data_IF_785524366352
#
_entry.id   IF_785524366352
#
_cell.length_a   1.000
_cell.length_b   1.000
_cell.length_c   1.000
_cell.angle_alpha   90.00
_cell.angle_beta   90.00
_cell.angle_gamma   90.00
#
_symmetry.space_group_name_H-M   'P 1'
#
loop_
_entity.id
_entity.type
_entity.pdbx_description
1 polymer ?
#
# COMPACT_ATOMS: atom_id res chain seq x y z
N UNK A 1 -26.46 15.54 -15.21
CA UNK A 1 -26.15 15.70 -13.05
C UNK A 1 -24.84 16.30 -13.55
N UNK A 2 -25.07 17.28 -12.05
CA UNK A 2 -24.44 18.45 -11.41
C UNK A 2 -22.91 17.48 -11.43
N UNK A 3 -21.67 18.78 -11.65
CA UNK A 3 -20.01 18.31 -11.41
C UNK A 3 -19.96 17.46 -9.72
N UNK A 4 -20.34 18.05 -8.86
CA UNK A 4 -20.12 18.03 -7.46
C UNK A 4 -21.03 15.90 -7.08
N UNK A 5 -21.93 15.99 -7.82
CA UNK A 5 -22.73 14.66 -7.63
C UNK A 5 -21.52 13.73 -8.46
N UNK A 6 -21.40 13.92 -9.65
CA UNK A 6 -20.49 12.97 -10.09
C UNK A 6 -18.99 12.83 -9.59
N UNK A 7 -18.61 13.99 -8.90
CA UNK A 7 -17.39 13.40 -8.14
C UNK A 7 -17.57 12.70 -6.79
N UNK A 8 -18.60 12.58 -6.16
CA UNK A 8 -19.12 12.13 -5.31
C UNK A 8 -19.27 10.42 -5.56
N UNK A 9 -19.34 10.24 -6.57
CA UNK A 9 -19.77 8.91 -6.86
C UNK A 9 -18.15 8.23 -7.87
N UNK A 10 -17.70 9.09 -8.46
CA UNK A 10 -16.41 8.75 -8.88
C UNK A 10 -15.60 8.71 -7.61
N UNK A 11 -15.25 9.29 -7.05
CA UNK A 11 -14.37 8.97 -5.64
C UNK A 11 -14.80 7.85 -5.07
N UNK A 12 -15.85 7.61 -4.81
CA UNK A 12 -16.24 6.65 -4.00
C UNK A 12 -16.13 5.25 -4.72
N UNK A 13 -16.17 5.03 -6.06
CA UNK A 13 -16.02 4.58 -6.97
C UNK A 13 -13.99 3.93 -6.53
N UNK A 14 -13.32 4.90 -7.04
CA UNK A 14 -12.04 5.19 -6.92
C UNK A 14 -11.14 4.41 -5.10
N UNK A 15 -12.00 4.48 -4.28
CA UNK A 15 -11.67 4.36 -2.81
C UNK A 15 -11.26 2.79 -2.76
N UNK A 16 -11.60 1.97 -3.56
CA UNK A 16 -10.48 0.70 -3.34
C UNK A 16 -9.27 0.60 -4.41
N UNK A 17 -9.07 1.60 -5.30
CA UNK A 17 -6.97 1.49 -5.72
C UNK A 17 -6.85 2.05 -4.01
N UNK A 18 -5.61 1.43 -4.53
CA UNK A 18 -4.51 1.19 -2.80
C UNK A 18 -3.41 2.44 -2.78
N UNK A 19 -3.21 3.31 -3.83
CA UNK A 19 -2.32 4.26 -4.05
C UNK A 19 -2.01 5.03 -3.09
N UNK A 20 -2.86 5.15 -2.18
CA UNK A 20 -2.94 6.47 -1.28
C UNK A 20 -3.47 6.23 -0.21
N UNK A 21 -3.79 6.68 1.21
CA UNK A 21 -4.69 6.21 2.28
C UNK A 21 -5.06 7.58 2.49
N UNK A 22 -6.43 7.70 2.94
CA UNK A 22 -7.60 8.14 2.86
C UNK A 22 -8.41 8.46 4.72
N UNK A 23 -8.56 9.69 4.81
CA UNK A 23 -8.68 9.91 6.40
C UNK A 23 -10.39 9.41 7.09
N UNK A 24 -10.90 8.69 6.16
CA UNK A 24 -12.27 7.44 6.98
C UNK A 24 -12.61 7.98 7.89
N UNK A 25 -12.80 9.75 7.62
CA UNK A 25 -13.71 10.57 8.96
C UNK A 25 -15.08 10.81 8.13
N UNK A 26 -15.95 10.08 8.91
CA UNK A 26 -17.61 10.71 8.88
C UNK A 26 -17.84 11.90 9.64
N UNK A 27 -17.55 12.16 10.40
CA UNK A 27 -17.76 13.08 11.56
C UNK A 27 -18.66 14.80 10.46
N UNK A 28 -19.79 14.45 10.78
CA UNK A 28 -20.20 16.12 10.12
C UNK A 28 -20.12 17.32 11.21
N UNK A 29 -19.41 18.17 10.64
CA UNK A 29 -19.96 19.64 11.53
C UNK A 29 -21.15 20.10 11.73
N UNK A 30 -21.24 20.65 12.86
CA UNK A 30 -22.38 21.12 13.41
C UNK A 30 -22.55 22.38 13.35
N UNK A 31 -23.34 23.66 13.36
CA UNK A 31 -23.91 24.72 13.35
C UNK A 31 -23.32 25.66 14.15
N UNK A 32 -21.96 25.37 14.98
CA UNK A 32 -21.08 25.71 16.20
C UNK A 32 -20.05 25.09 15.94
N UNK A 33 -19.71 23.79 15.31
CA UNK A 33 -18.31 23.39 14.98
C UNK A 33 -17.52 24.57 13.63
N UNK A 34 -16.11 23.91 14.07
CA UNK A 34 -15.23 24.27 12.90
C UNK A 34 -14.59 23.26 12.13
N UNK A 35 -14.70 23.25 11.10
CA UNK A 35 -14.07 22.28 9.94
C UNK A 35 -14.71 21.30 9.58
N UNK A 36 -14.86 20.91 8.21
CA UNK A 36 -14.92 19.74 7.99
C UNK A 36 -14.40 18.47 7.26
N UNK A 37 -14.21 17.25 8.03
CA UNK A 37 -13.21 16.37 7.01
C UNK A 37 -13.95 15.97 5.62
N UNK A 38 -13.18 16.65 4.75
CA UNK A 38 -13.25 16.59 2.92
C UNK A 38 -13.89 15.56 2.90
N UNK A 39 -15.42 15.69 2.32
CA UNK A 39 -16.07 14.46 1.34
C UNK A 39 -15.09 14.36 0.34
N UNK A 40 -15.12 12.87 0.49
CA UNK A 40 -14.82 12.15 -1.05
C UNK A 40 -13.56 12.84 -1.84
N UNK A 41 -12.49 11.52 -2.08
CA UNK A 41 -11.61 12.10 -2.98
C UNK A 41 -10.43 12.50 -2.63
N UNK A 42 -9.87 12.68 -1.52
CA UNK A 42 -8.54 13.56 -1.20
C UNK A 42 -7.94 12.07 -0.46
N UNK A 43 -6.91 12.13 -1.28
CA UNK A 43 -6.41 10.92 -0.16
C UNK A 43 -4.68 11.34 -0.10
N UNK A 44 -3.69 10.64 0.43
CA UNK A 44 -2.79 10.84 1.12
C UNK A 44 -1.42 10.28 0.18
N UNK A 45 -0.37 10.85 -0.26
CA UNK A 45 0.54 10.05 -0.93
C UNK A 45 2.46 10.79 -0.72
N UNK A 46 2.99 9.69 -0.86
CA UNK A 46 4.58 10.34 -0.58
C UNK A 46 5.27 10.20 -1.92
N UNK A 47 5.91 11.29 -2.02
CA UNK A 47 6.61 11.83 -2.68
C UNK A 47 8.17 11.20 -2.91
N UNK A 48 8.91 11.18 -4.17
CA UNK A 48 10.15 10.24 -3.41
C UNK A 48 11.13 11.01 -2.58
N UNK A 49 11.15 12.33 -2.16
CA UNK A 49 11.64 12.41 -1.00
C UNK A 49 11.35 12.98 0.38
N UNK A 50 10.32 11.52 0.70
CA UNK A 50 9.51 11.57 1.79
C UNK A 50 8.24 12.35 2.40
N UNK A 51 7.91 13.49 1.42
CA UNK A 51 7.48 14.50 1.54
C UNK A 51 5.43 14.08 1.83
N UNK A 52 4.52 14.07 2.62
CA UNK A 52 3.02 13.50 2.29
C UNK A 52 3.02 14.79 1.51
N UNK A 53 1.87 14.34 0.69
CA UNK A 53 1.37 15.01 -0.25
C UNK A 53 -0.05 14.91 -0.57
N UNK A 54 -1.24 15.70 -0.41
CA UNK A 54 -2.42 15.82 -1.14
C UNK A 54 -2.67 15.29 -2.22
N UNK A 55 -3.86 14.16 -2.56
CA UNK A 55 -4.08 14.33 -4.06
C UNK A 55 -5.46 14.17 -4.07
N UNK A 56 -6.31 14.99 -5.67
CA UNK A 56 -7.52 14.38 -5.85
C UNK A 56 -7.21 12.97 -6.46
N UNK A 57 -8.06 11.73 -5.60
CA UNK A 57 -7.99 10.80 -6.22
C UNK A 57 -9.34 10.27 -6.78
N UNK A 58 -9.41 10.56 -8.10
CA UNK A 58 -10.95 10.20 -8.54
C UNK A 58 -11.08 9.15 -10.03
N UNK A 59 -12.13 8.41 -10.16
CA UNK A 59 -12.16 7.80 -11.59
C UNK A 59 -12.10 8.52 -13.00
N UNK A 60 -12.32 8.25 -13.85
CA UNK A 60 -12.48 9.51 -15.15
C UNK A 60 -14.01 8.98 -15.26
N UNK A 61 -13.91 7.85 -15.26
CA UNK A 61 -15.36 6.89 -15.37
C UNK A 61 -15.58 5.81 -14.76
N UNK A 62 -16.82 5.28 -14.00
CA UNK A 62 -17.17 3.49 -13.63
C UNK A 62 -18.03 3.00 -14.69
N UNK A 63 -18.35 3.60 -15.72
CA UNK A 63 -18.76 3.00 -17.00
C UNK A 63 -17.56 1.81 -17.69
N UNK A 64 -17.66 0.79 -17.00
CA UNK A 64 -16.56 -0.41 -17.54
C UNK A 64 -16.94 -1.52 -18.43
N UNK A 65 -16.72 -1.72 -19.66
CA UNK A 65 -17.00 -2.75 -20.79
C UNK A 65 -16.31 -4.30 -20.25
N UNK A 66 -15.85 -3.81 -19.22
CA UNK A 66 -15.52 -5.59 -18.86
C UNK A 66 -15.85 -5.98 -17.48
N UNK A 67 -16.38 -7.18 -17.45
CA UNK A 67 -17.26 -7.74 -16.27
C UNK A 67 -16.56 -8.44 -15.23
N UNK A 68 -15.40 -7.82 -14.29
CA UNK A 68 -14.53 -8.44 -13.47
C UNK A 68 -15.44 -9.16 -12.03
N UNK A 69 -14.93 -10.22 -11.83
CA UNK A 69 -16.77 -10.87 -11.04
C UNK A 69 -15.94 -10.09 -9.39
N UNK A 70 -14.91 -9.89 -9.03
CA UNK A 70 -14.72 -8.77 -8.04
C UNK A 70 -15.13 -7.34 -7.88
N UNK A 71 -15.16 -6.89 -9.24
CA UNK A 71 -15.38 -5.08 -9.10
C UNK A 71 -16.95 -5.03 -9.45
N UNK A 72 -17.07 -3.70 -8.32
CA UNK A 72 -18.46 -3.34 -8.27
C UNK A 72 -19.01 -2.64 -9.94
N UNK A 73 -17.75 -2.38 -10.58
CA UNK A 73 -17.68 -1.62 -11.62
C UNK A 73 -18.23 -2.06 -13.08
N UNK A 74 -18.20 -3.60 -12.81
CA UNK A 74 -18.76 -4.37 -13.62
C UNK A 74 -20.12 -4.16 -14.86
N UNK A 75 -19.33 -4.58 -16.07
CA UNK A 75 -20.55 -4.40 -16.81
C UNK A 75 -21.63 -5.33 -16.92
N UNK A 76 -22.18 -5.87 -16.00
CA UNK A 76 -23.22 -6.54 -15.99
C UNK A 76 -23.87 -6.37 -14.47
N UNK A 77 -23.21 -5.11 -13.85
CA UNK A 77 -23.82 -4.74 -12.35
C UNK A 77 -24.73 -3.54 -12.49
N UNK A 78 -25.60 -3.60 -12.15
CA UNK A 78 -26.72 -2.85 -12.35
C UNK A 78 -26.19 -1.47 -11.14
N UNK A 79 -25.96 0.06 -11.26
CA UNK A 79 -25.46 0.92 -10.68
C UNK A 79 -25.43 1.74 -11.55
N UNK A 80 -25.35 3.11 -10.98
CA UNK A 80 -25.41 4.13 -11.63
C UNK A 80 -23.79 4.73 -11.83
N UNK A 81 -23.72 4.90 -13.70
CA UNK A 81 -22.73 4.77 -14.44
C UNK A 81 -22.57 6.62 -15.11
N UNK A 82 -21.77 6.95 -14.16
CA UNK A 82 -20.63 8.16 -14.83
C UNK A 82 -19.36 8.16 -15.00
N UNK A 83 -19.72 9.13 -15.94
CA UNK A 83 -18.20 9.55 -16.85
C UNK A 83 -18.01 11.18 -16.56
N UNK A 84 -16.84 11.82 -16.57
CA UNK A 84 -16.31 12.86 -17.17
C UNK A 84 -16.00 13.49 -18.13
N UNK A 85 -16.25 14.28 -18.44
CA UNK A 85 -15.27 15.13 -19.39
C UNK A 85 -13.95 15.22 -18.98
N UNK A 86 -13.17 15.71 -20.36
CA UNK A 86 -11.84 15.89 -20.00
C UNK A 86 -11.38 17.40 -19.01
N UNK A 87 -12.39 18.25 -19.51
CA UNK A 87 -12.71 19.17 -19.28
C UNK A 87 -13.62 19.49 -17.57
N UNK A 88 -14.36 18.48 -17.00
CA UNK A 88 -14.97 18.28 -15.83
C UNK A 88 -13.63 18.12 -15.29
N UNK A 89 -12.87 17.40 -15.56
CA UNK A 89 -11.75 16.87 -14.34
C UNK A 89 -10.44 17.73 -14.25
N UNK A 90 -10.77 18.46 -15.66
CA UNK A 90 -9.76 19.44 -15.26
C UNK A 90 -10.05 21.13 -14.40
N UNK A 91 -11.36 21.03 -14.81
CA UNK A 91 -11.89 22.42 -13.97
C UNK A 91 -11.83 21.80 -12.11
N UNK A 92 -12.04 20.59 -11.81
CA UNK A 92 -12.43 20.21 -10.80
C UNK A 92 -10.74 20.28 -10.05
N UNK A 93 -9.90 19.96 -10.35
CA UNK A 93 -8.16 19.56 -10.25
C UNK A 93 -7.88 21.19 -9.70
N UNK A 94 -8.35 22.00 -11.15
CA UNK A 94 -7.41 23.61 -10.49
C UNK A 94 -8.38 23.99 -9.33
N UNK A 95 -10.18 23.87 -9.23
CA UNK A 95 -10.85 24.48 -8.23
C UNK A 95 -10.23 23.82 -6.18
N UNK A 96 -9.67 22.67 -6.65
CA UNK A 96 -9.15 22.29 -5.39
C UNK A 96 -7.83 22.50 -5.04
N UNK A 97 -7.00 22.84 -6.31
CA UNK A 97 -5.98 23.33 -5.94
C UNK A 97 -5.74 24.76 -5.82
N UNK A 98 -6.24 25.31 -6.14
CA UNK A 98 -6.34 27.40 -6.14
C UNK A 98 -7.45 27.19 -4.47
N UNK A 99 -8.22 26.01 -3.84
CA UNK A 99 -8.39 26.28 -2.83
C UNK A 99 -7.76 25.54 -1.79
N UNK A 100 -6.06 25.04 -2.26
CA UNK A 100 -5.26 24.42 -1.08
C UNK A 100 -6.01 22.89 -0.69
N UNK A 101 -6.42 22.55 -1.36
CA UNK A 101 -7.06 21.28 -0.84
C UNK A 101 -5.83 20.00 -1.42
N UNK A 102 -5.89 20.36 -2.14
CA UNK A 102 -4.75 19.10 -2.96
C UNK A 102 -3.51 19.69 -3.91
N UNK A 103 -2.17 18.81 -3.82
CA UNK A 103 -1.17 19.18 -4.41
C UNK A 103 -0.95 18.65 -5.77
N UNK A 104 -2.11 18.14 -5.87
CA UNK A 104 -1.88 16.93 -7.17
C UNK A 104 -3.53 16.40 -7.66
N UNK A 105 -3.21 15.47 -8.84
CA UNK A 105 -4.31 14.44 -8.93
C UNK A 105 -3.99 13.14 -9.17
N UNK A 106 -4.66 12.45 -8.88
CA UNK A 106 -4.37 10.78 -9.21
C UNK A 106 -5.94 10.61 -9.65
N UNK A 107 -5.68 9.98 -11.07
CA UNK A 107 -6.79 9.72 -12.05
C UNK A 107 -6.85 8.00 -12.58
N UNK A 108 -7.34 7.73 -12.34
CA UNK A 108 -8.25 6.30 -12.76
C UNK A 108 -9.33 6.22 -13.89
N UNK A 109 -9.03 4.74 -14.43
CA UNK A 109 -10.39 5.10 -15.07
C UNK A 109 -10.93 3.64 -15.51
N UNK A 110 -12.35 3.28 -15.54
CA UNK A 110 -12.52 1.96 -15.97
C UNK A 110 -12.54 2.37 -17.22
N UNK A 111 -12.80 1.11 -18.38
CA UNK A 111 -12.28 1.04 -19.53
C UNK A 111 -14.03 1.54 -20.36
N UNK A 112 -14.12 2.69 -20.89
CA UNK A 112 -14.99 2.77 -21.77
C UNK A 112 -15.08 2.90 -23.23
N UNK A 113 -15.78 2.24 -23.79
CA UNK A 113 -15.55 1.69 -25.02
C UNK A 113 -14.38 0.44 -25.71
N UNK A 114 -13.35 1.34 -25.00
CA UNK A 114 -11.94 0.19 -25.40
C UNK A 114 -11.30 0.78 -24.68
N UNK A 115 -9.98 0.36 -24.49
CA UNK A 115 -8.85 0.81 -23.93
C UNK A 115 -8.58 1.68 -24.48
N UNK A 116 -8.04 1.91 -25.86
CA UNK A 116 -7.24 3.51 -26.71
C UNK A 116 -8.30 4.30 -26.32
N UNK A 117 -9.57 4.40 -26.81
CA UNK A 117 -10.14 5.76 -26.61
C UNK A 117 -10.16 6.25 -25.12
N UNK A 118 -10.49 5.12 -24.45
CA UNK A 118 -10.00 5.26 -22.37
C UNK A 118 -9.04 6.33 -22.25
N UNK A 119 -7.99 6.21 -22.85
CA UNK A 119 -6.25 5.94 -22.85
C UNK A 119 -6.37 7.15 -23.56
N UNK A 120 -7.09 7.95 -24.43
CA UNK A 120 -7.40 9.06 -25.28
C UNK A 120 -7.83 10.22 -24.16
N UNK A 121 -8.85 9.66 -23.64
CA UNK A 121 -9.32 10.92 -22.88
C UNK A 121 -8.48 11.14 -21.71
N UNK A 122 -7.81 9.81 -21.18
CA UNK A 122 -6.85 10.84 -20.41
C UNK A 122 -5.67 11.20 -20.27
N UNK A 123 -5.22 11.06 -21.46
CA UNK A 123 -4.10 11.90 -22.15
C UNK A 123 -5.01 13.73 -22.37
N UNK A 124 -5.89 13.52 -23.11
CA UNK A 124 -6.75 14.85 -23.21
C UNK A 124 -6.34 15.84 -22.34
N UNK A 125 -7.08 14.69 -21.34
CA UNK A 125 -7.45 15.52 -19.52
C UNK A 125 -5.90 16.04 -19.16
N UNK A 126 -4.73 15.16 -19.36
CA UNK A 126 -3.32 15.52 -18.49
C UNK A 126 -3.09 16.68 -19.53
N UNK A 127 -2.99 16.71 -20.64
CA UNK A 127 -2.80 17.68 -21.38
C UNK A 127 -3.08 18.90 -21.62
N UNK A 128 -4.41 19.01 -21.56
CA UNK A 128 -4.91 20.23 -20.92
C UNK A 128 -5.01 20.71 -19.36
N UNK A 129 -4.65 20.55 -18.63
CA UNK A 129 -3.70 20.80 -17.58
C UNK A 129 -2.29 20.82 -17.13
N UNK A 130 -2.00 20.81 -17.90
CA UNK A 130 -0.09 20.76 -18.70
C UNK A 130 -0.25 22.01 -19.19
N UNK A 131 -0.80 22.09 -20.19
CA UNK A 131 -0.75 22.75 -21.79
C UNK A 131 -1.11 24.17 -21.95
N UNK A 132 -2.92 24.13 -21.01
CA UNK A 132 -3.84 24.93 -21.33
C UNK A 132 -3.64 25.78 -19.31
N UNK A 133 -3.57 24.80 -18.84
CA UNK A 133 -3.83 25.21 -17.59
C UNK A 133 -2.84 25.39 -16.03
N UNK A 134 -1.36 25.42 -17.47
CA UNK A 134 -0.14 25.49 -16.52
C UNK A 134 -0.48 24.73 -15.70
N UNK A 135 -1.06 23.74 -15.39
CA UNK A 135 -0.60 23.00 -14.08
C UNK A 135 0.25 22.48 -13.95
N UNK A 136 1.60 22.82 -12.60
CA UNK A 136 2.47 21.76 -12.57
C UNK A 136 2.59 21.29 -10.77
N UNK A 137 1.00 20.89 -10.51
CA UNK A 137 1.00 19.89 -9.36
C UNK A 137 1.54 18.54 -9.83
N UNK A 138 1.60 17.58 -9.18
CA UNK A 138 1.57 16.13 -8.83
C UNK A 138 0.82 15.81 -9.96
N UNK A 139 1.48 14.63 -10.60
CA UNK A 139 0.26 13.94 -11.55
C UNK A 139 0.59 12.41 -11.08
N UNK A 140 -0.33 11.54 -11.21
CA UNK A 140 -0.18 9.76 -11.14
C UNK A 140 -1.12 9.29 -11.98
N UNK A 141 -1.04 8.89 -13.14
CA UNK A 141 -1.71 8.37 -13.70
C UNK A 141 -2.08 7.08 -14.35
N UNK A 142 -3.05 6.40 -14.04
CA UNK A 142 -3.17 4.86 -14.43
C UNK A 142 -3.34 4.63 -15.84
N UNK A 143 -2.28 3.96 -16.32
CA UNK A 143 -2.08 2.97 -17.87
C UNK A 143 -3.50 2.61 -18.14
N UNK A 144 -4.15 2.44 -19.22
CA UNK A 144 -4.75 1.25 -19.16
C UNK A 144 -4.64 -0.34 -19.92
N UNK A 145 -4.87 -1.49 -19.43
CA UNK A 145 -4.40 -2.59 -19.95
C UNK A 145 -4.86 -2.72 -21.40
N UNK A 146 -3.70 -3.06 -22.37
CA UNK A 146 -4.67 -3.32 -23.60
C UNK A 146 -4.42 -1.79 -24.58
N UNK A 147 -4.47 -0.73 -23.82
CA UNK A 147 -3.93 0.48 -24.66
C UNK A 147 -2.75 0.22 -25.73
N UNK A 148 -2.66 1.21 -27.16
CA UNK A 148 -1.64 1.17 -27.48
C UNK A 148 -0.35 2.06 -27.04
N UNK A 149 1.21 1.55 -27.22
CA UNK A 149 2.33 1.84 -26.89
C UNK A 149 2.85 3.20 -27.04
N UNK A 150 1.80 3.53 -28.26
CA UNK A 150 2.10 5.41 -28.39
C UNK A 150 1.04 6.32 -27.52
N UNK A 151 0.19 5.69 -27.26
CA UNK A 151 -0.77 6.32 -26.48
C UNK A 151 0.11 6.46 -24.61
N UNK A 152 0.40 4.99 -24.40
CA UNK A 152 0.88 4.79 -22.97
C UNK A 152 2.54 5.84 -22.90
N UNK A 153 3.37 5.88 -24.13
CA UNK A 153 4.03 7.16 -24.42
C UNK A 153 3.92 8.36 -24.50
N UNK A 154 2.85 8.91 -24.97
CA UNK A 154 2.41 10.21 -24.62
C UNK A 154 1.84 10.59 -23.48
N UNK A 155 1.23 10.00 -22.71
CA UNK A 155 0.56 9.95 -21.80
C UNK A 155 1.89 10.28 -20.40
N UNK A 156 2.99 9.42 -20.44
CA UNK A 156 4.44 9.60 -19.87
C UNK A 156 4.85 10.79 -19.63
N UNK A 157 4.67 11.51 -20.56
CA UNK A 157 5.49 12.69 -20.77
C UNK A 157 4.44 13.63 -20.25
N UNK A 158 3.56 13.82 -19.53
CA UNK A 158 2.76 15.03 -18.77
C UNK A 158 2.38 14.51 -17.57
N UNK A 159 2.36 12.88 -16.88
CA UNK A 159 2.64 12.32 -15.84
C UNK A 159 3.83 12.48 -15.55
N UNK A 160 3.77 13.04 -13.34
CA UNK A 160 4.67 12.50 -12.88
C UNK A 160 4.61 10.88 -12.43
N UNK A 161 3.96 10.81 -12.24
CA UNK A 161 4.02 8.70 -12.11
C UNK A 161 3.02 8.09 -13.01
N UNK A 162 3.18 7.12 -13.41
CA UNK A 162 2.38 5.83 -13.74
C UNK A 162 2.16 4.95 -13.15
N UNK A 163 0.77 4.03 -12.98
CA UNK A 163 0.79 2.75 -12.59
C UNK A 163 -0.11 2.04 -13.64
N UNK A 164 0.40 0.45 -13.87
CA UNK A 164 -0.44 -0.55 -14.54
C UNK A 164 -1.40 -1.23 -13.08
N UNK A 165 -2.34 -1.92 -13.46
CA UNK A 165 -3.14 -2.17 -12.46
C UNK A 165 -2.69 -3.91 -12.93
N UNK A 166 -2.13 -4.92 -11.77
CA UNK A 166 -2.42 -6.56 -12.46
C UNK A 166 -3.54 -6.68 -11.63
N UNK A 167 -4.31 -6.72 -10.88
CA UNK A 167 -5.25 -6.98 -10.34
C UNK A 167 -5.00 -8.27 -9.47
N UNK A 168 -4.29 -9.09 -9.74
CA UNK A 168 -4.44 -10.44 -9.21
C UNK A 168 -3.41 -10.97 -9.46
N UNK A 169 -3.20 -11.94 -8.32
CA UNK A 169 -1.52 -13.26 -8.44
C UNK A 169 -1.13 -13.76 -9.56
N UNK A 170 -2.00 -14.66 -10.12
CA UNK A 170 -1.60 -15.43 -10.72
C UNK A 170 -2.90 -15.28 -12.06
N UNK A 171 -2.26 -15.87 -13.59
CA UNK A 171 -2.91 -15.72 -14.63
C UNK A 171 -4.24 -16.85 -14.65
N UNK A 172 -4.21 -18.10 -13.55
CA UNK A 172 -5.78 -18.79 -13.27
C UNK A 172 -6.62 -17.93 -12.74
N UNK A 173 -5.81 -17.36 -11.93
CA UNK A 173 -6.96 -16.25 -10.87
C UNK A 173 -7.25 -15.53 -12.14
N UNK A 174 -6.56 -14.25 -12.17
CA UNK A 174 -6.87 -13.19 -13.72
C UNK A 174 -8.11 -14.27 -14.97
N UNK A 175 -8.13 -14.98 -15.16
CA UNK A 175 -8.61 -15.65 -16.27
C UNK A 175 -10.33 -16.55 -15.20
N UNK A 176 -10.16 -16.48 -14.54
CA UNK A 176 -11.17 -17.03 -13.24
C UNK A 176 -11.67 -15.61 -12.99
N UNK A 177 -11.32 -14.70 -12.54
CA UNK A 177 -12.27 -13.63 -11.86
C UNK A 177 -12.55 -12.33 -12.98
N UNK A 178 -11.59 -12.21 -14.26
CA UNK A 178 -11.56 -10.96 -14.83
C UNK A 178 -11.31 -11.96 -16.70
N UNK A 179 -12.21 -12.34 -16.95
CA UNK A 179 -11.74 -13.32 -18.07
C UNK A 179 -11.76 -12.60 -19.77
N UNK A 180 -12.22 -11.16 -19.44
CA UNK A 180 -11.68 -10.05 -20.65
C UNK A 180 -10.20 -9.44 -20.36
N UNK A 181 -9.88 -9.33 -19.38
CA UNK A 181 -8.28 -9.28 -19.30
C UNK A 181 -7.01 -10.46 -19.49
N UNK A 182 -6.31 -10.10 -19.60
CA UNK A 182 -4.60 -10.76 -20.05
C UNK A 182 -3.64 -10.61 -19.75
N UNK A 183 -2.59 -11.54 -18.87
CA UNK A 183 -1.54 -10.87 -18.80
C UNK A 183 -0.43 -10.22 -19.77
N UNK A 184 -0.43 -10.34 -20.90
CA UNK A 184 0.32 -10.13 -22.21
C UNK A 184 0.06 -8.48 -22.08
N UNK A 185 -1.44 -8.23 -22.41
CA UNK A 185 -2.03 -6.64 -22.00
C UNK A 185 -1.97 -6.08 -20.76
N UNK A 186 -1.29 -6.41 -19.59
CA UNK A 186 -1.23 -5.62 -18.38
C UNK A 186 0.58 -5.59 -18.51
N UNK A 187 1.66 -6.46 -18.78
CA UNK A 187 2.75 -6.50 -18.81
C UNK A 187 3.66 -5.17 -20.02
N UNK A 188 2.54 -5.81 -21.48
CA UNK A 188 2.86 -5.08 -22.31
C UNK A 188 2.97 -3.29 -22.09
N UNK A 189 2.45 -2.41 -21.78
CA UNK A 189 2.44 -1.20 -20.65
C UNK A 189 3.64 -0.66 -19.91
N UNK A 190 3.67 -2.11 -18.91
CA UNK A 190 4.92 -1.95 -17.75
C UNK A 190 6.36 -1.38 -18.50
N UNK A 191 6.42 -2.31 -19.59
CA UNK A 191 7.48 -2.86 -20.32
C UNK A 191 7.84 -1.36 -21.35
N UNK A 192 6.88 -0.70 -21.58
CA UNK A 192 6.22 0.19 -22.92
C UNK A 192 6.85 1.29 -21.34
N UNK A 193 6.50 1.91 -20.50
CA UNK A 193 6.89 2.50 -19.47
C UNK A 193 8.35 2.64 -18.72
N UNK A 194 8.88 1.60 -18.56
CA UNK A 194 10.43 0.85 -18.03
C UNK A 194 11.05 1.49 -19.23
N UNK A 195 10.66 1.11 -20.53
CA UNK A 195 11.86 1.45 -21.43
C UNK A 195 11.75 3.14 -22.23
N UNK A 196 10.80 3.38 -21.66
CA UNK A 196 10.98 4.85 -22.30
C UNK A 196 11.40 5.30 -20.65
N UNK A 197 10.91 4.79 -19.66
CA UNK A 197 12.07 5.86 -18.26
C UNK A 197 13.46 5.55 -18.24
N UNK A 198 13.98 4.76 -19.01
CA UNK A 198 15.36 4.54 -19.07
C UNK A 198 15.98 5.24 -20.65
N UNK A 199 15.06 5.42 -21.65
CA UNK A 199 15.52 6.00 -23.05
C UNK A 199 15.46 7.83 -22.32
N UNK A 200 14.58 7.93 -21.59
CA UNK A 200 14.56 9.59 -21.54
C UNK A 200 15.76 9.54 -20.73
N UNK A 201 15.74 8.99 -19.43
CA UNK A 201 16.74 9.72 -18.69
C UNK A 201 18.58 9.07 -19.15
N UNK A 202 18.27 8.22 -20.26
CA UNK A 202 19.98 8.19 -21.12
C UNK A 202 19.65 9.45 -21.95
N UNK A 203 19.04 9.60 -22.75
CA UNK A 203 18.51 10.89 -23.82
C UNK A 203 18.96 12.04 -22.70
N UNK A 204 18.64 12.65 -21.26
CA UNK A 204 18.68 13.94 -20.65
C UNK A 204 20.30 13.84 -19.98
N UNK A 205 21.27 12.75 -20.17
CA UNK A 205 22.19 12.63 -19.77
C UNK A 205 23.42 13.56 -21.35
N UNK A 206 22.77 13.73 -22.27
CA UNK A 206 23.32 13.98 -23.55
C UNK A 206 22.59 15.34 -23.68
N UNK A 207 21.20 15.80 -23.96
CA UNK A 207 20.05 16.78 -24.26
C UNK A 207 19.61 17.30 -23.07
N UNK A 208 19.91 18.58 -22.75
CA UNK A 208 19.38 19.21 -21.81
C UNK A 208 18.27 19.47 -21.68
N UNK A 209 17.48 19.65 -23.21
CA UNK A 209 15.96 20.08 -23.27
C UNK A 209 14.98 18.63 -22.96
N UNK A 210 15.77 17.41 -23.40
CA UNK A 210 14.71 16.33 -23.12
C UNK A 210 14.01 16.36 -22.03
N UNK A 211 12.47 16.49 -22.45
CA UNK A 211 11.27 16.61 -21.74
C UNK A 211 11.20 15.48 -20.13
N UNK A 212 10.84 15.68 -19.38
CA UNK A 212 10.85 14.81 -18.08
C UNK A 212 9.76 13.35 -18.80
N UNK A 213 10.10 12.40 -18.26
CA UNK A 213 9.05 11.22 -18.72
C UNK A 213 8.50 10.31 -17.09
N UNK A 214 7.54 10.24 -16.48
CA UNK A 214 7.83 9.42 -15.24
C UNK A 214 8.15 9.60 -13.97
N UNK A 215 8.90 10.82 -13.55
CA UNK A 215 10.46 10.87 -13.30
C UNK A 215 9.82 10.41 -11.62
N UNK A 216 8.45 10.49 -10.88
CA UNK A 216 8.10 9.55 -10.23
C UNK A 216 8.04 7.93 -10.52
N UNK A 217 8.68 7.30 -11.54
CA UNK A 217 8.83 5.80 -11.59
C UNK A 217 7.51 5.54 -12.04
N UNK A 218 7.30 3.88 -12.11
CA UNK A 218 6.29 3.38 -12.36
C UNK A 218 5.44 2.45 -10.96
N UNK A 219 4.36 2.50 -10.61
CA UNK A 219 4.15 1.09 -9.58
C UNK A 219 2.92 0.42 -10.49
N UNK A 220 2.61 -0.46 -9.64
CA UNK A 220 1.32 -1.51 -9.92
C UNK A 220 0.54 -1.84 -8.26
N UNK A 221 -0.79 -2.50 -8.36
CA UNK A 221 -1.61 -3.13 -7.63
C UNK A 221 -1.84 -4.75 -7.52
N UNK A 222 -1.57 -5.02 -6.51
CA UNK A 222 -2.68 -6.29 -6.62
C UNK A 222 -3.55 -6.36 -5.29
N UNK A 223 -4.87 -7.38 -5.52
CA UNK A 223 -5.59 -7.60 -4.42
C UNK A 223 -5.06 -8.84 -4.14
N UNK A 224 -5.39 -8.79 -2.88
CA UNK A 224 -4.73 -10.03 -1.94
C UNK A 224 -6.07 -10.95 -1.36
N UNK A 225 -6.08 -12.17 -1.33
CA UNK A 225 -7.09 -12.94 -0.36
C UNK A 225 -8.45 -12.58 -1.60
N UNK A 226 -8.63 -12.77 -2.32
CA UNK A 226 -9.83 -12.48 -3.42
C UNK A 226 -9.40 -14.08 -3.65
N UNK A 227 -8.43 -14.42 -3.93
CA UNK A 227 -7.40 -15.69 -4.51
C UNK A 227 -6.92 -16.89 -3.81
N UNK A 228 -6.94 -17.69 -4.26
CA UNK A 228 -5.83 -18.49 -3.32
C UNK A 228 -4.89 -18.83 -2.88
N UNK A 229 -3.75 -17.95 -3.76
CA UNK A 229 -2.24 -17.92 -3.75
C UNK A 229 -2.19 -17.55 -2.51
N UNK A 230 -0.80 -18.36 -2.33
CA UNK A 230 -0.23 -17.83 -1.00
C UNK A 230 0.69 -17.06 -1.33
N UNK A 231 0.83 -16.09 0.10
CA UNK A 231 2.31 -15.51 0.43
C UNK A 231 3.35 -15.66 -0.25
N UNK A 232 3.67 -16.52 -0.70
CA UNK A 232 5.25 -17.27 -1.03
C UNK A 232 4.90 -16.26 -2.74
N UNK A 233 3.98 -16.78 -3.08
CA UNK A 233 3.82 -16.60 -4.27
C UNK A 233 3.50 -15.34 -4.93
N UNK A 234 2.58 -14.62 -4.19
CA UNK A 234 2.52 -12.96 -4.21
C UNK A 234 4.28 -12.32 -3.80
N UNK A 235 4.84 -12.67 -3.25
CA UNK A 235 5.75 -11.95 -2.54
C UNK A 235 6.92 -12.44 -4.21
N UNK A 236 7.09 -13.13 -4.10
CA UNK A 236 8.06 -14.27 -5.57
C UNK A 236 7.25 -12.92 -7.01
N UNK A 237 5.75 -12.80 -6.89
CA UNK A 237 5.76 -11.80 -8.21
C UNK A 237 6.20 -10.78 -7.99
N UNK A 238 6.00 -10.02 -6.40
CA UNK A 238 6.18 -8.86 -6.24
C UNK A 238 7.72 -8.53 -6.84
N UNK A 239 9.01 -9.56 -6.25
CA UNK A 239 10.09 -9.56 -6.69
C UNK A 239 10.50 -9.06 -8.35
N UNK A 240 9.52 -10.41 -8.46
CA UNK A 240 10.05 -10.45 -9.94
C UNK A 240 9.29 -9.11 -10.99
N UNK A 241 8.03 -8.42 -10.51
CA UNK A 241 7.98 -7.17 -11.00
C UNK A 241 8.92 -5.80 -11.11
N UNK A 242 9.24 -6.15 -9.75
CA UNK A 242 10.43 -5.11 -9.44
C UNK A 242 11.75 -5.18 -10.71
N UNK A 243 12.48 -6.27 -10.42
CA UNK A 243 13.27 -6.41 -11.65
C UNK A 243 13.10 -6.58 -12.48
N UNK A 244 12.00 -7.14 -13.24
CA UNK A 244 11.42 -7.18 -15.13
C UNK A 244 11.10 -5.74 -15.44
N UNK A 245 10.55 -4.92 -14.37
CA UNK A 245 9.99 -3.58 -14.76
C UNK A 245 10.35 -2.11 -14.86
N UNK A 246 11.63 -2.69 -13.47
CA UNK A 246 12.32 -0.86 -12.72
C UNK A 246 11.09 -0.50 -11.91
N UNK A 247 10.21 -1.34 -11.49
CA UNK A 247 8.89 -0.34 -10.27
C UNK A 247 9.58 -0.31 -9.18
N UNK A 248 8.93 0.93 -9.11
CA UNK A 248 9.40 1.62 -7.34
C UNK A 248 8.25 1.22 -6.46
N UNK A 249 7.41 0.64 -6.40
CA UNK A 249 5.99 0.49 -5.77
C UNK A 249 5.36 -0.85 -6.19
N UNK A 250 4.80 -1.77 -5.60
CA UNK A 250 3.94 -2.49 -5.22
C UNK A 250 2.87 -2.47 -4.29
N UNK A 251 1.23 -1.80 -5.11
CA UNK A 251 0.35 -1.80 -3.87
C UNK A 251 -0.29 -3.04 -3.56
N UNK A 252 -0.45 -3.70 -2.40
CA UNK A 252 -1.24 -4.80 -1.62
C UNK A 252 -2.59 -4.17 -1.29
N UNK A 253 -3.24 -4.48 -2.04
CA UNK A 253 -4.97 -4.20 -1.15
C UNK A 253 -5.40 -5.56 -1.00
N UNK A 254 -5.90 -5.69 0.55
CA UNK A 254 -6.73 -6.52 0.95
C UNK A 254 -8.37 -6.65 0.00
N UNK A 255 -8.38 -8.28 0.12
CA UNK A 255 -10.13 -8.13 -1.18
C UNK A 255 -11.32 -7.72 -0.07
N UNK A 256 -11.70 -6.64 -0.47
CA UNK A 256 -13.10 -5.84 -0.04
C UNK A 256 -14.47 -6.97 -0.97
N UNK A 257 -14.79 -7.72 -0.24
CA UNK A 257 -16.50 -8.41 -0.60
C UNK A 257 -17.88 -7.47 -0.99
N UNK A 258 -17.03 -6.77 -2.26
CA UNK A 258 -18.77 -5.79 -2.51
C UNK A 258 -19.33 -6.43 -3.16
N UNK A 259 -19.17 -8.03 -4.17
CA UNK A 259 -20.54 -8.61 -4.56
C UNK A 259 -20.14 -9.60 -3.55
N UNK A 260 -21.54 -9.82 -3.40
CA UNK A 260 -22.12 -10.68 -2.10
C UNK A 260 -22.49 -12.00 -3.09
N UNK A 261 -22.40 -13.04 -2.59
CA UNK A 261 -23.53 -14.80 -3.22
C UNK A 261 -22.27 -14.73 -4.43
N UNK A 262 -20.97 -14.58 -4.76
CA UNK A 262 -20.92 -15.06 -5.66
C UNK A 262 -19.69 -16.27 -5.56
N UNK A 263 -20.07 -17.66 -5.99
CA UNK A 263 -19.20 -18.98 -5.92
C UNK A 263 -17.79 -18.60 -6.01
N UNK A 264 -16.97 -18.06 -6.83
CA UNK A 264 -15.83 -17.97 -7.23
C UNK A 264 -15.28 -16.92 -6.25
N UNK A 265 -16.06 -16.01 -5.22
CA UNK A 265 -15.34 -15.26 -4.33
C UNK A 265 -15.15 -15.99 -2.77
N UNK A 266 -14.04 -15.44 -2.19
CA UNK A 266 -14.24 -15.66 -1.12
C UNK A 266 -15.40 -14.84 0.07
N UNK A 267 -16.14 -15.85 0.31
CA UNK A 267 -17.45 -15.58 1.40
C UNK A 267 -16.58 -15.25 2.81
N UNK A 268 -15.66 -13.75 2.78
CA UNK A 268 -15.33 -12.87 3.79
C UNK A 268 -15.86 -11.82 4.28
N UNK A 269 -16.14 -12.11 6.14
CA UNK A 269 -16.87 -11.12 7.00
C UNK A 269 -15.99 -9.23 6.64
N UNK A 270 -14.97 -9.70 6.95
CA UNK A 270 -14.03 -8.62 6.96
C UNK A 270 -12.89 -8.88 6.07
N UNK A 271 -11.91 -7.52 5.14
CA UNK A 271 -10.82 -7.87 4.95
C UNK A 271 -9.88 -8.52 5.64
N UNK A 272 -8.77 -9.19 4.65
CA UNK A 272 -7.37 -9.78 5.48
C UNK A 272 -6.53 -8.84 5.88
N UNK A 273 -6.93 -7.50 6.44
CA UNK A 273 -5.97 -6.60 6.54
C UNK A 273 -4.34 -6.48 7.18
N UNK A 274 -4.66 -7.71 7.83
CA UNK A 274 -3.27 -8.07 8.90
C UNK A 274 -2.26 -8.83 7.98
N UNK A 275 -2.97 -9.73 6.87
CA UNK A 275 -2.26 -10.46 6.02
C UNK A 275 -1.44 -9.72 4.69
N UNK A 276 -2.73 -8.59 4.67
CA UNK A 276 -1.53 -7.32 3.40
C UNK A 276 -0.54 -6.40 4.20
N UNK A 277 -0.96 -6.37 5.68
CA UNK A 277 0.47 -5.93 6.48
C UNK A 277 1.51 -6.66 6.05
N UNK A 278 1.41 -7.73 6.62
CA UNK A 278 2.73 -8.69 6.53
C UNK A 278 3.11 -8.75 5.37
N UNK A 279 1.87 -8.44 4.08
CA UNK A 279 3.12 -8.38 2.47
C UNK A 279 3.66 -6.93 2.68
N UNK A 280 3.13 -5.81 3.07
CA UNK A 280 3.86 -5.16 2.96
C UNK A 280 5.19 -4.78 4.24
N UNK A 281 5.03 -5.53 4.91
CA UNK A 281 6.63 -5.61 5.94
C UNK A 281 7.45 -6.63 4.57
N UNK A 282 7.04 -7.48 3.89
CA UNK A 282 7.85 -8.40 3.50
C UNK A 282 8.44 -7.87 2.23
N UNK A 283 7.55 -6.90 1.61
CA UNK A 283 7.93 -5.78 0.30
C UNK A 283 8.81 -5.12 0.93
N UNK A 284 9.05 -4.59 2.21
CA UNK A 284 9.73 -3.64 2.90
C UNK A 284 11.10 -4.39 2.38
N UNK A 285 11.41 -5.72 3.02
CA UNK A 285 12.16 -6.45 3.23
C UNK A 285 13.26 -6.39 2.46
N UNK A 286 12.40 -6.91 0.89
CA UNK A 286 12.92 -6.97 -0.35
C UNK A 286 13.62 -6.06 -0.62
N UNK A 287 12.86 -4.38 -0.66
CA UNK A 287 13.49 -3.60 -1.64
C UNK A 287 14.48 -2.97 -0.73
N UNK A 288 14.51 -3.01 0.92
CA UNK A 288 15.38 -1.86 1.53
C UNK A 288 16.55 -2.62 2.20
N UNK A 289 16.45 -3.96 3.04
CA UNK A 289 17.39 -4.71 3.18
C UNK A 289 17.95 -5.92 2.61
N UNK A 290 17.78 -6.12 1.44
CA UNK A 290 18.30 -6.71 0.41
C UNK A 290 17.67 -8.41 0.45
N UNK A 291 16.70 -8.46 1.22
CA UNK A 291 15.77 -9.73 1.21
C UNK A 291 15.77 -10.27 -0.12
N UNK A 292 15.59 -11.60 -0.29
CA UNK A 292 14.80 -12.46 -1.06
C UNK A 292 13.25 -13.52 -0.81
N UNK A 293 12.52 -13.39 -1.52
CA UNK A 293 11.61 -14.08 -1.97
C UNK A 293 11.43 -15.49 -1.27
N UNK A 294 12.62 -16.08 -1.95
CA UNK A 294 12.60 -17.39 -1.33
C UNK A 294 13.33 -17.55 -0.26
N UNK A 295 14.12 -16.73 -0.02
CA UNK A 295 14.43 -16.58 1.32
C UNK A 295 13.26 -16.31 2.68
N UNK A 296 12.79 -15.67 2.26
CA UNK A 296 11.72 -15.43 3.20
C UNK A 296 10.08 -16.28 3.57
N UNK A 297 10.13 -16.94 2.85
CA UNK A 297 9.10 -18.21 2.81
C UNK A 297 9.46 -19.24 1.57
N UNK A 298 9.88 -20.48 1.86
CA UNK A 298 10.66 -21.45 1.44
C UNK A 298 9.67 -22.21 0.40
N UNK A 299 8.43 -22.86 0.72
CA UNK A 299 7.58 -23.43 -0.08
C UNK A 299 6.37 -23.03 -1.00
N UNK A 300 6.02 -23.21 -1.76
CA UNK A 300 5.32 -22.52 -2.81
C UNK A 300 3.87 -22.48 -1.97
N UNK A 301 3.84 -23.18 -0.95
CA UNK A 301 2.54 -22.74 -0.61
C UNK A 301 2.52 -22.42 0.58
N UNK A 302 3.25 -21.93 1.28
CA UNK A 302 3.42 -21.14 2.88
C UNK A 302 2.82 -19.53 2.81
N UNK A 303 1.69 -19.33 3.73
CA UNK A 303 1.75 -18.09 4.32
C UNK A 303 2.98 -17.26 5.52
N UNK A 304 2.56 -16.20 5.20
CA UNK A 304 3.29 -15.19 6.81
C UNK A 304 2.22 -15.68 8.04
N UNK A 305 3.25 -16.03 9.05
CA UNK A 305 2.14 -15.83 10.05
C UNK A 305 2.00 -14.63 10.74
N UNK A 306 0.72 -14.90 11.03
CA UNK A 306 -0.17 -13.74 11.21
C UNK A 306 0.43 -13.24 12.69
N UNK A 307 1.00 -13.42 13.75
CA UNK A 307 1.56 -13.50 14.90
C UNK A 307 3.07 -12.67 15.09
N UNK A 308 3.75 -12.82 13.81
CA UNK A 308 4.99 -12.80 13.40
C UNK A 308 5.17 -11.70 12.61
N UNK A 309 5.98 -10.59 12.59
CA UNK A 309 6.43 -9.79 11.07
C UNK A 309 7.60 -10.66 10.65
N UNK A 310 7.28 -10.52 9.01
CA UNK A 310 8.36 -11.35 8.42
C UNK A 310 9.52 -11.27 8.26
N UNK A 311 9.99 -10.46 9.30
CA UNK A 311 11.28 -10.14 9.48
C UNK A 311 11.83 -11.22 11.19
N UNK A 312 10.93 -10.95 11.91
CA UNK A 312 10.91 -12.06 13.21
C UNK A 312 10.95 -13.28 12.71
N UNK A 313 9.33 -13.79 12.16
CA UNK A 313 9.53 -15.18 11.63
C UNK A 313 10.72 -15.35 10.88
N UNK A 314 11.20 -14.54 10.17
CA UNK A 314 12.87 -15.00 8.91
C UNK A 314 13.67 -15.78 10.12
N UNK A 315 14.02 -14.88 10.91
CA UNK A 315 15.11 -14.85 12.72
C UNK A 315 14.49 -16.25 12.79
N UNK A 316 13.53 -16.55 13.61
CA UNK A 316 12.72 -17.89 14.36
C UNK A 316 12.98 -19.05 13.75
N UNK A 317 12.85 -18.92 12.42
CA UNK A 317 12.96 -20.00 11.49
C UNK A 317 14.55 -20.47 10.98
N UNK A 318 15.23 -19.61 11.08
CA UNK A 318 16.74 -19.40 10.78
C UNK A 318 17.60 -19.63 12.08
N UNK A 319 16.97 -19.85 13.47
CA UNK A 319 18.16 -20.04 15.07
C UNK A 319 19.37 -20.23 14.57
N UNK A 320 20.07 -21.01 13.79
CA UNK A 320 21.15 -21.46 13.22
C UNK A 320 22.53 -20.20 13.11
N UNK A 321 21.51 -19.52 12.58
CA UNK A 321 22.21 -18.14 12.30
C UNK A 321 22.40 -17.11 14.01
N UNK A 322 21.66 -17.33 14.73
CA UNK A 322 21.64 -16.71 15.88
C UNK A 322 22.01 -17.60 16.98
N UNK A 323 22.57 -16.54 18.08
CA UNK A 323 22.54 -14.99 18.47
C UNK A 323 23.83 -14.38 17.99
N UNK A 324 23.77 -13.62 17.33
CA UNK A 324 25.04 -12.68 16.54
C UNK A 324 25.69 -11.69 17.33
N UNK A 325 26.86 -11.67 17.87
CA UNK A 325 27.39 -10.86 18.26
C UNK A 325 27.70 -9.72 17.38
N UNK A 326 26.70 -8.49 17.69
CA UNK A 326 26.45 -7.09 17.44
C UNK A 326 28.07 -6.84 16.76
N UNK A 327 29.44 -6.56 17.35
CA UNK A 327 30.52 -6.08 17.10
C UNK A 327 31.47 -7.22 16.04
N UNK A 328 30.99 -8.10 15.94
CA UNK A 328 31.62 -8.63 14.88
C UNK A 328 30.49 -9.37 13.65
N UNK A 329 29.53 -9.03 13.61
CA UNK A 329 28.19 -9.47 12.54
C UNK A 329 28.58 -8.47 11.17
N UNK A 330 28.57 -9.19 10.48
CA UNK A 330 28.32 -8.35 8.98
C UNK A 330 27.50 -7.95 9.05
N UNK A 331 27.30 -6.29 7.33
CA UNK A 331 26.75 -5.78 7.33
C UNK A 331 24.94 -6.41 7.09
N UNK A 332 25.30 -7.13 6.37
CA UNK A 332 24.11 -8.34 5.70
C UNK A 332 23.13 -8.96 7.19
N UNK A 333 24.04 -9.60 8.15
CA UNK A 333 23.50 -10.42 9.20
C UNK A 333 23.00 -9.09 10.11
N UNK A 334 23.44 -8.22 10.68
CA UNK A 334 22.97 -7.06 11.08
C UNK A 334 21.24 -6.79 10.58
N UNK A 335 21.01 -6.23 8.78
CA UNK A 335 19.85 -6.33 8.86
C UNK A 335 18.88 -7.84 8.82
N UNK A 336 19.48 -8.69 9.29
CA UNK A 336 18.74 -9.73 9.36
C UNK A 336 17.87 -10.00 10.87
N UNK A 337 18.64 -9.01 11.94
CA UNK A 337 18.00 -9.04 13.38
C UNK A 337 16.94 -7.99 13.48
N UNK A 338 15.39 -8.94 14.16
CA UNK A 338 14.14 -8.30 14.19
C UNK A 338 14.96 -6.93 14.97
N UNK A 339 14.48 -5.95 14.87
CA UNK A 339 14.26 -4.85 15.41
C UNK A 339 16.09 -3.65 15.02
N UNK A 340 16.36 -4.33 14.59
CA UNK A 340 17.26 -3.59 14.01
C UNK A 340 17.07 -2.86 12.28
N UNK A 341 17.20 -1.98 12.14
CA UNK A 341 17.13 -1.32 10.47
C UNK A 341 17.82 -0.83 10.13
N UNK A 342 18.02 -0.03 8.97
CA UNK A 342 19.07 -0.25 7.35
C UNK A 342 19.61 0.70 8.46
N UNK A 343 19.42 2.19 9.33
CA UNK A 343 19.92 3.77 9.43
C UNK A 343 20.76 2.63 10.82
N UNK A 344 20.10 2.22 11.76
CA UNK A 344 21.12 1.53 12.91
C UNK A 344 21.61 0.34 12.79
N UNK A 345 21.41 -0.50 11.37
CA UNK A 345 22.74 -1.40 11.20
C UNK A 345 24.17 -0.31 10.67
N UNK A 346 23.93 0.29 9.59
CA UNK A 346 24.87 1.33 9.58
C UNK A 346 25.70 2.22 10.70
N UNK A 347 24.98 2.71 11.81
CA UNK A 347 25.35 2.97 13.22
C UNK A 347 25.95 2.02 13.69
N UNK A 348 25.43 1.11 13.93
CA UNK A 348 26.52 -0.27 14.72
C UNK A 348 27.57 -0.42 14.36
N UNK A 349 27.59 -0.38 12.63
CA UNK A 349 28.94 -0.79 12.03
C UNK A 349 30.32 0.48 12.31
N UNK A 350 29.25 1.48 12.39
CA UNK A 350 30.36 2.97 12.34
C UNK A 350 30.79 2.84 13.89
N UNK A 351 30.16 2.85 14.85
CA UNK A 351 30.42 2.87 16.56
C UNK A 351 31.37 1.96 17.02
N UNK A 352 31.02 0.21 16.35
CA UNK A 352 31.78 -0.64 16.89
C UNK A 352 33.58 -1.04 16.18
N UNK A 353 33.91 0.35 15.02
CA UNK A 353 35.60 0.54 14.87
C UNK A 353 36.27 1.08 15.94
N UNK A 354 35.45 2.00 16.71
CA UNK A 354 36.04 2.79 18.15
C UNK A 354 35.58 2.47 19.25
N UNK A 355 34.07 1.76 19.37
CA UNK A 355 34.10 1.61 20.64
C UNK A 355 33.32 0.33 21.28
N UNK A 356 33.49 -0.83 21.51
CA UNK A 356 32.98 -2.08 21.57
C UNK A 356 31.40 -2.18 22.99
N UNK A 357 30.38 -2.01 21.42
CA UNK A 357 29.14 -1.79 21.88
C UNK A 357 28.47 -2.75 23.10
N UNK A 358 27.98 -1.94 23.54
CA UNK A 358 27.41 -3.00 25.32
C UNK A 358 25.77 -2.87 24.64
N UNK A 359 24.77 -3.70 25.19
CA UNK A 359 23.81 -3.89 25.52
C UNK A 359 23.23 -2.51 25.82
N UNK A 360 23.45 -1.21 26.27
CA UNK A 360 22.71 -0.34 27.00
C UNK A 360 22.97 0.82 25.93
N UNK A 361 24.83 0.79 24.99
CA UNK A 361 24.44 1.31 23.62
C UNK A 361 23.60 1.33 22.69
N UNK A 362 23.34 -0.03 22.32
CA UNK A 362 22.06 -0.19 21.51
C UNK A 362 20.56 0.37 21.45
N UNK A 363 20.25 0.34 23.27
CA UNK A 363 18.88 1.25 23.77
C UNK A 363 19.48 2.79 22.93
N UNK A 364 20.48 3.27 23.50
CA UNK A 364 20.86 4.44 23.15
C UNK A 364 20.96 4.77 21.40
N UNK A 365 21.40 3.56 20.82
CA UNK A 365 20.71 3.73 19.20
C UNK A 365 19.49 3.65 19.18
N UNK A 366 18.22 3.86 19.82
CA UNK A 366 17.27 3.31 19.29
C UNK A 366 16.55 2.29 19.00
N UNK A 367 17.77 1.59 18.90
CA UNK A 367 17.55 -0.30 18.47
C UNK A 367 16.22 -0.89 19.11
N UNK A 368 15.29 -1.57 18.34
CA UNK A 368 13.78 -2.21 19.04
C UNK A 368 14.38 -3.37 20.05
N UNK A 369 14.72 -2.65 20.88
CA UNK A 369 15.34 -4.16 22.05
C UNK A 369 14.47 -5.36 22.32
N UNK A 370 12.98 -4.87 22.45
CA UNK A 370 11.68 -5.71 22.63
C UNK A 370 11.88 -6.65 22.01
N UNK A 371 12.16 -6.44 21.07
CA UNK A 371 12.35 -8.00 19.92
C UNK A 371 13.71 -8.54 19.22
N UNK A 372 15.13 -7.37 19.40
CA UNK A 372 16.11 -8.01 18.72
C UNK A 372 16.65 -8.45 20.14
N UNK A 373 16.78 -8.37 20.89
CA UNK A 373 17.46 -9.19 22.40
C UNK A 373 17.41 -10.57 22.51
N UNK A 374 16.58 -11.04 21.63
CA UNK A 374 16.25 -12.81 21.76
C UNK A 374 17.75 -13.30 20.60
N UNK A 375 17.74 -12.18 19.49
CA UNK A 375 18.99 -12.42 18.21
C UNK A 375 19.84 -12.19 18.96
N UNK A 376 20.48 -11.34 19.85
CA UNK A 376 21.92 -10.61 19.70
C UNK A 376 22.70 -11.26 21.19
N UNK A 377 23.74 -11.50 20.71
CA UNK A 377 25.12 -10.98 21.86
C UNK A 377 25.80 -9.23 21.59
N UNK A 378 26.33 -9.19 23.08
CA UNK A 378 26.94 -8.28 22.84
C UNK A 378 28.39 -8.18 23.60
N UNK A 379 29.41 -8.69 22.81
CA UNK A 379 30.64 -9.46 23.20
C UNK A 379 30.33 -10.66 24.19
N UNK A 380 29.92 -11.41 23.49
CA UNK A 380 29.78 -13.11 23.91
C UNK A 380 28.70 -12.86 24.80
N UNK A 381 27.61 -11.70 25.37
CA UNK A 381 27.13 -12.15 26.35
C UNK A 381 25.38 -12.09 25.95
N UNK A 382 24.66 -12.68 26.19
CA UNK A 382 23.37 -13.20 26.01
C UNK A 382 22.70 -12.38 26.61
N UNK A 383 21.02 -11.71 26.39
CA UNK A 383 20.23 -10.99 26.90
C UNK A 383 19.00 -10.83 26.51
N UNK A 384 18.38 -11.84 26.46
CA UNK A 384 17.36 -13.13 25.71
C UNK A 384 16.42 -13.04 26.86
N UNK A 385 16.65 -13.42 28.01
CA UNK A 385 16.13 -13.93 29.49
C UNK A 385 15.39 -14.94 29.57
N UNK A 386 15.54 -15.61 28.87
CA UNK A 386 15.03 -16.81 28.10
C UNK A 386 16.10 -18.07 27.98
N UNK A 387 15.87 -19.43 27.90
CA UNK A 387 16.78 -20.29 27.01
C UNK A 387 16.69 -19.70 25.76
N UNK A 388 17.72 -19.78 24.96
CA UNK A 388 17.97 -19.87 23.69
C UNK A 388 17.20 -21.02 23.03
N UNK A 389 16.11 -21.42 22.43
CA UNK A 389 15.28 -22.00 21.76
C UNK A 389 14.12 -21.54 20.80
N UNK A 390 13.84 -22.08 20.26
CA UNK A 390 12.32 -21.96 19.65
C UNK A 390 11.09 -21.59 20.14
N UNK A 391 10.83 -22.37 20.84
CA UNK A 391 9.65 -22.14 21.62
C UNK A 391 9.83 -21.27 22.85
N UNK A 392 10.13 -21.02 23.47
CA UNK A 392 10.93 -19.85 24.39
C UNK A 392 10.82 -18.27 24.30
N UNK A 393 11.50 -18.39 22.88
CA UNK A 393 11.73 -17.28 21.84
C UNK A 393 9.89 -17.34 21.64
N UNK A 394 9.85 -17.52 21.29
CA UNK A 394 8.43 -17.48 19.91
C UNK A 394 7.27 -17.62 21.46
N UNK A 395 7.39 -18.12 22.40
CA UNK A 395 6.33 -17.36 23.66
C UNK A 395 6.48 -16.51 24.15
N UNK A 396 7.84 -15.94 24.21
CA UNK A 396 7.89 -14.54 24.69
C UNK A 396 8.21 -13.49 23.80
N UNK A 397 7.92 -13.48 23.01
CA UNK A 397 8.00 -12.55 21.48
C UNK A 397 6.02 -12.45 21.38
N UNK A 398 5.22 -13.51 21.65
CA UNK A 398 3.77 -13.24 21.72
C UNK A 398 3.31 -12.96 22.73
N UNK A 399 3.65 -13.13 24.07
CA UNK A 399 2.97 -12.56 25.00
C UNK A 399 3.84 -10.82 25.22
N UNK A 400 5.16 -10.63 24.77
CA UNK A 400 5.08 -9.12 24.74
C UNK A 400 4.20 -8.56 23.73
N UNK A 401 3.52 -8.86 22.67
CA UNK A 401 2.69 -8.31 21.94
C UNK A 401 1.34 -8.52 22.72
N UNK A 402 1.14 -8.82 23.18
CA UNK A 402 -0.39 -8.72 24.15
C UNK A 402 -0.33 -7.26 24.85
N UNK A 403 -1.39 -6.31 24.54
CA UNK A 403 -1.56 -5.46 25.61
C UNK A 403 -1.06 -5.77 26.54
N UNK A 404 -0.78 -4.87 27.71
CA UNK A 404 0.02 -5.22 29.01
C UNK A 404 -1.58 -5.06 29.75
N UNK A 405 -2.06 -6.46 30.41
CA UNK A 405 -3.40 -5.61 30.98
C UNK A 405 -3.15 -4.64 32.01
N UNK A 406 -3.40 -3.00 31.95
CA UNK A 406 -2.94 -2.20 32.86
C UNK A 406 -2.92 -2.83 34.38
N UNK A 407 -1.72 -2.66 34.75
CA UNK A 407 -1.80 -2.14 36.37
C UNK A 407 -1.61 -0.96 36.90
N UNK A 408 -3.61 -1.25 37.22
CA UNK A 408 -4.41 0.13 37.83
C UNK A 408 -2.57 0.71 38.48
N UNK A 409 -2.61 2.22 38.30
CA UNK A 409 -1.08 2.50 39.27
C UNK A 409 -2.17 3.75 39.77
N UNK A 410 -2.27 3.72 41.08
CA UNK A 410 -3.13 4.42 41.89
C UNK A 410 -3.14 5.92 41.97
N UNK A 411 -2.28 6.18 41.58
CA UNK A 411 -1.06 7.51 41.52
C UNK A 411 -1.41 8.51 39.90
N UNK A 412 -1.91 7.63 38.78
CA UNK A 412 -1.69 8.10 37.83
C UNK A 412 -3.55 8.34 37.59
N UNK A 413 -3.51 9.77 37.37
CA UNK A 413 -5.05 9.82 36.82
C UNK A 413 -5.14 9.52 35.31
N UNK A 414 -5.97 8.57 34.98
CA UNK A 414 -6.25 7.76 33.93
C UNK A 414 -7.18 8.57 32.96
N UNK A 415 -7.43 9.53 31.77
CA UNK A 415 -8.00 9.89 31.27
C UNK A 415 -9.34 8.66 30.49
N UNK A 416 -9.12 7.69 30.48
CA UNK A 416 -9.93 7.01 29.45
C UNK A 416 -10.29 5.64 30.00
N UNK A 417 -10.94 5.63 31.07
CA UNK A 417 -11.30 4.84 32.02
C UNK A 417 -12.43 4.40 31.94
N UNK A 418 -13.22 4.10 31.35
CA UNK A 418 -14.82 3.92 31.21
C UNK A 418 -15.30 3.18 30.24
N UNK A 419 -14.72 1.47 30.37
CA UNK A 419 -15.72 0.71 29.21
C UNK A 419 -17.00 0.09 30.35
N UNK A 420 -18.02 1.26 29.75
CA UNK A 420 -19.46 0.61 29.90
C UNK A 420 -19.66 -0.01 29.11
N UNK A 421 -19.90 -1.38 29.63
CA UNK A 421 -20.28 -2.70 28.58
C UNK A 421 -21.93 -2.16 28.86
N UNK A 422 -22.89 -2.19 27.69
CA UNK A 422 -24.28 -2.59 27.60
C UNK A 422 -24.56 -3.22 26.77
N UNK A 423 -25.33 -4.11 27.10
CA UNK A 423 -25.98 -5.10 26.38
C UNK A 423 -27.40 -4.84 26.16
N UNK A 424 -27.52 -4.15 24.97
CA UNK A 424 -28.92 -4.43 24.58
C UNK A 424 -29.76 -3.55 23.18
N UNK A 425 -30.27 -3.90 22.13
CA UNK A 425 -31.14 -3.64 21.29
C UNK A 425 -30.91 -4.22 19.68
N UNK A 426 -31.40 -5.26 19.58
CA UNK A 426 -31.87 -5.66 18.09
C UNK A 426 -33.34 -5.01 17.50
N UNK A 427 -33.01 -4.00 17.18
CA UNK A 427 -34.78 -4.01 16.04
C UNK A 427 -34.69 -4.34 14.55
N UNK A 428 -35.26 -5.05 14.03
CA UNK A 428 -35.50 -5.35 12.66
C UNK A 428 -36.60 -4.44 12.06
N UNK A 429 -35.89 -3.67 11.09
CA UNK A 429 -36.62 -2.98 10.25
C UNK A 429 -36.64 -3.60 9.27
N UNK A 430 -38.47 -3.62 8.43
CA UNK A 430 -38.70 -4.47 7.23
C UNK A 430 -38.44 -4.15 5.55
N UNK A 431 -37.16 -3.96 5.23
CA UNK A 431 -36.36 -3.98 4.15
C UNK A 431 -35.70 -4.47 3.87
N UNK A 432 -34.70 -5.21 4.30
CA UNK A 432 -33.82 -6.34 4.39
C UNK A 432 -32.65 -5.73 4.44
N UNK A 433 -32.51 -4.55 4.37
CA UNK A 433 -31.10 -4.07 4.29
C UNK A 433 -30.64 -4.13 6.08
N UNK A 434 -29.58 -4.67 6.22
CA UNK A 434 -28.91 -4.38 7.81
C UNK A 434 -27.38 -3.68 7.42
N UNK A 435 -27.29 -2.07 7.78
CA UNK A 435 -26.42 -1.43 7.79
C UNK A 435 -25.17 -1.80 9.32
N UNK A 436 -24.46 -2.27 9.24
CA UNK A 436 -23.26 -2.38 10.45
C UNK A 436 -23.47 -1.11 11.15
N UNK A 437 -24.01 -1.10 12.35
CA UNK A 437 -23.75 0.03 13.07
C UNK A 437 -22.56 -0.01 14.12
N UNK A 438 -21.91 -1.04 13.80
CA UNK A 438 -20.42 -0.16 14.51
C UNK A 438 -19.12 -1.19 13.76
N UNK A 439 -18.60 -0.20 12.59
CA UNK A 439 -17.32 -0.87 12.74
C UNK A 439 -16.42 -0.63 14.22
N UNK A 440 -15.73 -1.52 14.14
CA UNK A 440 -14.87 -1.75 15.60
C UNK A 440 -13.86 -1.33 15.08
N UNK A 441 -13.33 0.41 15.40
CA UNK A 441 -11.86 0.77 15.01
C UNK A 441 -10.73 -0.10 15.75
N UNK A 442 -10.29 -0.93 15.47
CA UNK A 442 -9.25 -1.13 16.03
C UNK A 442 -7.89 -0.02 16.26
N UNK A 443 -7.61 0.66 17.32
CA UNK A 443 -6.94 1.85 17.54
C UNK A 443 -6.15 2.08 16.96
N UNK A 444 -5.88 3.16 15.92
CA UNK A 444 -4.84 3.42 14.88
C UNK A 444 -3.01 3.58 15.50
N UNK A 445 -2.97 3.15 16.89
CA UNK A 445 -1.56 3.78 17.76
C UNK A 445 -0.87 2.26 17.28
N UNK A 446 -0.76 1.89 16.39
CA UNK A 446 0.41 1.11 15.97
C UNK A 446 1.57 1.38 15.19
N UNK A 447 0.62 2.63 13.73
CA UNK A 447 1.41 2.83 12.84
C UNK A 447 1.86 4.65 12.52
N UNK A 448 2.21 5.00 13.84
CA UNK A 448 2.79 6.24 13.17
C UNK A 448 3.77 7.33 14.17
N UNK A 449 4.83 6.21 14.84
CA UNK A 449 5.98 6.90 15.61
C UNK A 449 7.24 6.79 14.94
N UNK A 450 7.23 5.59 14.13
CA UNK A 450 8.75 6.09 13.56
C UNK A 450 8.23 6.06 11.80
N UNK A 451 9.12 7.26 11.27
CA UNK A 451 9.00 7.27 10.11
C UNK A 451 10.06 6.19 9.24
N UNK A 452 9.40 5.12 9.10
CA UNK A 452 9.80 4.36 7.88
C UNK A 452 8.74 3.49 7.52
N UNK A 453 8.27 4.08 6.47
CA UNK A 453 6.95 3.77 5.41
C UNK A 453 7.55 3.05 3.85
#
# INVERSE_FOLDING_TARGET
MDLMNKLKILSNAAKYDVSCSSSGSKRKNTKVGIGDASVSGICHSYTADGRCISLLKILFSNDCIFDCIYCINGSSKDFERVTFTPEEVCELTINFYKRNYIEGLFLSSAVVKNPDYTMELLIKTVKKLRLEEHFNGYIHLKAIPGANEKLITEAGKYADRMSVNIELPSNESLKLLAPQKSKDKILKPMSTIKNNIIHYSDMKKTIKSTPLFVPGGQSTQLIVGATPESDFKIINLSQNLYDKFNLKRVYYSAYVPVIQNNKFLPQISHPPMIREHRLYQADWLIRFYGFKADELLKNSNDNFDLNYDPKTQWALNNLNHFPIDVNKASYEMLLRIPGVGVTSAKKILKIRRVHKLTFDDLKKLRIVLKRSKYFITCSGKYYGQVAFDDVSIRMKIIENNLPKKNSINPDQISFFDSNSFDESSYETSKSGIIIPKNILTLPEKLTSINGEF
#
